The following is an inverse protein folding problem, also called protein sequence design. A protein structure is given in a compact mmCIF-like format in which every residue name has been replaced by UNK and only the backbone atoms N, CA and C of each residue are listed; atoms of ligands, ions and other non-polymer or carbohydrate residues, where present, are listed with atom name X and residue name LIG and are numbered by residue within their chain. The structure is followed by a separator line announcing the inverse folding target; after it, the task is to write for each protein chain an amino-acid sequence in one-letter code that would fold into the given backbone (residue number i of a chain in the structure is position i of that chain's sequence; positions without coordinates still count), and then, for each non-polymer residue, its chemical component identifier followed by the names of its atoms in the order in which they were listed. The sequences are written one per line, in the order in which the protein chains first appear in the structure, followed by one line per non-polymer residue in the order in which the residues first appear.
data_IF_519688881650
#
_entry.id   IF_519688881650
#
_cell.length_a   1.000
_cell.length_b   1.000
_cell.length_c   1.000
_cell.angle_alpha   90.00
_cell.angle_beta   90.00
_cell.angle_gamma   90.00
#
_symmetry.space_group_name_H-M   'P 1'
#
loop_
_entity.id
_entity.type
_entity.pdbx_description
1 polymer ?
#
# COMPACT_ATOMS: atom_id res chain seq x y z
N UNK A 1 21.53 31.95 -6.10
CA UNK A 1 20.15 32.51 -5.25
C UNK A 1 20.05 30.93 -5.63
N UNK A 2 19.71 29.55 -4.90
CA UNK A 2 19.43 28.22 -5.24
C UNK A 2 17.98 28.23 -4.53
N UNK A 3 16.62 28.58 -5.12
CA UNK A 3 15.65 29.48 -4.92
C UNK A 3 15.16 27.77 -3.71
N UNK A 4 15.17 27.61 -2.79
CA UNK A 4 13.97 26.96 -1.96
C UNK A 4 13.39 26.05 -2.26
N UNK A 5 13.30 24.71 -2.89
CA UNK A 5 12.36 24.28 -3.74
C UNK A 5 11.08 24.15 -2.09
N UNK A 6 10.06 24.97 -2.18
CA UNK A 6 9.42 24.67 -0.86
C UNK A 6 8.85 23.03 -1.74
N UNK A 7 8.29 22.01 -0.65
CA UNK A 7 7.87 20.40 -0.91
C UNK A 7 6.76 20.82 -1.60
N UNK A 8 6.70 20.31 -2.64
CA UNK A 8 5.86 20.76 -3.69
C UNK A 8 4.44 20.59 -3.31
N UNK A 9 4.45 19.76 -2.39
CA UNK A 9 2.83 19.69 -2.07
C UNK A 9 2.88 19.69 -0.48
N UNK A 10 3.91 19.81 0.59
CA UNK A 10 4.35 19.69 1.93
C UNK A 10 5.53 18.28 2.30
N UNK A 11 5.76 18.84 3.30
CA UNK A 11 6.88 17.60 3.96
C UNK A 11 6.05 16.42 4.48
N UNK A 12 4.86 16.22 4.60
CA UNK A 12 4.38 14.94 4.76
C UNK A 12 3.50 14.54 3.48
N UNK A 13 2.96 14.80 2.59
CA UNK A 13 2.67 14.96 1.62
C UNK A 13 3.58 14.06 0.58
N UNK A 14 4.79 14.24 0.62
CA UNK A 14 5.55 13.96 -0.71
C UNK A 14 5.78 12.47 0.27
N UNK A 15 6.22 11.91 1.85
CA UNK A 15 5.92 10.42 1.51
C UNK A 15 5.00 9.53 1.58
N UNK A 16 3.50 10.49 1.69
CA UNK A 16 2.40 9.53 1.29
C UNK A 16 1.99 9.74 -0.05
N UNK A 17 2.72 9.97 -0.69
CA UNK A 17 2.41 9.99 -2.43
C UNK A 17 3.21 9.41 -2.44
N UNK A 18 4.93 9.14 -2.25
CA UNK A 18 6.09 8.28 -2.62
C UNK A 18 5.12 6.30 -2.27
N UNK A 19 4.55 6.18 -0.71
CA UNK A 19 4.12 5.49 -0.64
C UNK A 19 2.68 4.63 -1.60
N UNK A 20 1.72 5.89 -1.62
CA UNK A 20 0.38 5.70 -2.39
C UNK A 20 1.07 5.63 -3.88
N UNK A 21 1.76 6.08 -4.54
CA UNK A 21 2.65 5.64 -6.08
C UNK A 21 3.09 3.74 -5.65
N UNK A 22 3.92 3.51 -5.49
CA UNK A 22 4.47 2.36 -4.78
C UNK A 22 3.61 1.29 -4.69
N UNK A 23 2.76 1.78 -3.75
CA UNK A 23 1.34 0.34 -3.74
C UNK A 23 1.12 0.39 -4.89
N UNK A 24 0.35 1.38 -5.66
CA UNK A 24 -0.38 1.42 -7.00
C UNK A 24 0.49 0.74 -7.76
N UNK A 25 1.78 1.21 -7.63
CA UNK A 25 2.44 0.23 -9.01
C UNK A 25 2.36 -1.00 -8.84
N UNK A 26 2.60 -1.66 -7.41
CA UNK A 26 2.93 -2.77 -7.41
C UNK A 26 1.46 -3.64 -7.34
N UNK A 27 0.25 -2.91 -7.10
CA UNK A 27 -1.13 -3.50 -7.75
C UNK A 27 -1.05 -3.36 -9.48
N UNK A 28 -0.39 -2.35 -10.36
CA UNK A 28 -0.76 -2.53 -11.48
C UNK A 28 0.62 -3.76 -12.11
N UNK A 29 1.43 -4.04 -11.37
CA UNK A 29 2.19 -5.02 -12.10
C UNK A 29 1.43 -6.32 -11.58
N UNK A 30 1.26 -6.56 -10.47
CA UNK A 30 0.16 -8.32 -10.03
C UNK A 30 -0.73 -7.89 -11.05
N UNK A 31 -1.43 -6.74 -11.55
CA UNK A 31 -2.27 -7.03 -13.15
C UNK A 31 -2.00 -7.59 -14.18
N UNK A 32 -0.71 -7.07 -14.25
CA UNK A 32 0.01 -7.03 -15.32
C UNK A 32 0.43 -8.72 -15.60
N UNK A 33 0.97 -9.07 -14.58
CA UNK A 33 2.10 -10.71 -14.27
C UNK A 33 1.00 -12.05 -14.30
N UNK A 34 -0.61 -11.47 -14.02
CA UNK A 34 -1.27 -12.52 -13.98
C UNK A 34 -0.86 -13.70 -12.77
N UNK A 35 -0.84 -12.79 -11.91
CA UNK A 35 -0.55 -13.67 -10.65
C UNK A 35 -1.87 -15.13 -10.54
N UNK A 36 -1.55 -16.11 -9.99
CA UNK A 36 -2.85 -17.11 -10.45
C UNK A 36 -3.58 -16.46 -8.84
N UNK A 37 -4.86 -16.98 -9.34
CA UNK A 37 -5.71 -16.31 -8.43
C UNK A 37 -6.02 -16.71 -6.43
N UNK A 38 -5.67 -16.46 -5.69
CA UNK A 38 -5.36 -16.75 -4.24
C UNK A 38 -4.72 -16.21 -3.38
N UNK A 39 -3.56 -15.59 -4.18
CA UNK A 39 -2.38 -15.01 -3.74
C UNK A 39 -2.30 -13.39 -3.69
N UNK A 40 -3.21 -12.57 -4.41
CA UNK A 40 -2.79 -11.28 -4.82
C UNK A 40 -2.79 -10.32 -3.32
N UNK A 41 -2.22 -9.42 -3.06
CA UNK A 41 -2.12 -8.82 -2.06
C UNK A 41 -3.67 -8.55 -1.05
N UNK A 42 -4.34 -8.22 -1.83
CA UNK A 42 -5.58 -8.09 -1.18
C UNK A 42 -6.28 -9.25 -0.35
N UNK A 43 -6.20 -10.61 -0.68
CA UNK A 43 -6.57 -11.73 0.05
C UNK A 43 -5.66 -12.10 1.15
N UNK A 44 -4.44 -11.49 1.05
CA UNK A 44 -3.38 -11.86 2.17
C UNK A 44 -3.65 -10.59 3.34
N UNK A 45 -4.79 -9.38 2.87
CA UNK A 45 -4.63 -8.35 3.47
C UNK A 45 -6.25 -9.01 4.54
N UNK A 46 -6.94 -9.90 3.68
CA UNK A 46 -8.01 -10.06 4.19
C UNK A 46 -8.24 -10.98 4.98
N UNK A 47 -7.29 -11.95 4.71
CA UNK A 47 -6.46 -13.15 5.72
C UNK A 47 -5.87 -12.71 7.02
N UNK A 48 -5.02 -11.63 6.83
CA UNK A 48 -4.28 -11.02 7.95
C UNK A 48 -5.50 -10.30 8.80
N UNK A 49 -6.42 -9.63 8.30
CA UNK A 49 -7.52 -8.72 9.21
C UNK A 49 -8.68 -9.75 9.97
N UNK A 50 -8.62 -10.86 8.46
CA UNK A 50 -9.78 -12.16 9.97
C UNK A 50 -9.24 -12.63 10.94
N UNK A 51 -8.34 -13.22 10.64
CA UNK A 51 -7.11 -13.54 11.80
C UNK A 51 -7.16 -12.48 13.09
N UNK A 52 -6.39 -11.30 12.70
CA UNK A 52 -6.69 -10.01 13.80
C UNK A 52 -7.87 -10.15 14.42
N UNK A 53 -9.42 -10.25 13.77
CA UNK A 53 -10.06 -10.19 14.77
C UNK A 53 -11.06 -11.22 15.23
N UNK A 54 -10.35 -12.83 14.95
CA UNK A 54 -10.29 -14.22 15.56
C UNK A 54 -9.73 -14.01 16.50
N UNK A 55 -8.46 -13.75 16.85
CA UNK A 55 -7.21 -13.72 17.36
C UNK A 55 -8.01 -12.66 18.79
N UNK A 56 -8.07 -11.22 18.40
CA UNK A 56 -9.57 -10.46 19.47
C UNK A 56 -10.83 -11.17 20.06
N UNK A 57 -11.60 -12.03 19.40
CA UNK A 57 -13.09 -12.10 19.54
C UNK A 57 -12.37 -13.40 20.70
N UNK A 58 -11.35 -14.39 20.82
CA UNK A 58 -10.98 -15.36 22.08
C UNK A 58 -9.92 -14.78 22.80
N UNK A 59 -10.35 -13.72 23.42
CA UNK A 59 -9.38 -12.91 24.59
C UNK A 59 -10.79 -12.09 25.31
#
# INVERSE_FOLDING_TARGET
MVKANPFLIGRFLDPLFAVAVGVMSYYSFEKKVGRPEGHSLNELIAKRWKRMKESKASN
#
